data_IF_347191963736
#
_entry.id   IF_347191963736
#
_cell.length_a   1.000
_cell.length_b   1.000
_cell.length_c   1.000
_cell.angle_alpha   90.00
_cell.angle_beta   90.00
_cell.angle_gamma   90.00
#
_symmetry.space_group_name_H-M   'P 1'
#
loop_
_entity.id
_entity.type
_entity.pdbx_description
1 polymer ?
#
# COMPACT_ATOMS: atom_id res chain seq x y z
N UNK A 1 -8.73 0.43 16.15
CA UNK A 1 -9.65 -0.75 15.73
C UNK A 1 -9.35 -1.22 14.83
N UNK A 2 -9.45 -2.80 15.05
CA UNK A 2 -9.64 -3.89 14.04
C UNK A 2 -11.28 -4.14 13.06
N UNK A 3 -10.49 -3.56 11.55
CA UNK A 3 -11.97 -3.64 10.67
C UNK A 3 -12.25 -4.61 10.06
N UNK A 4 -13.02 -5.71 10.10
CA UNK A 4 -12.93 -6.70 9.87
C UNK A 4 -13.56 -6.98 8.47
N UNK A 5 -13.65 -7.64 7.43
CA UNK A 5 -13.19 -7.58 5.98
C UNK A 5 -11.84 -6.66 5.20
N UNK A 6 -11.25 -6.24 5.71
CA UNK A 6 -10.22 -5.19 5.64
C UNK A 6 -8.85 -6.14 5.89
N UNK A 7 -8.57 -6.79 4.69
CA UNK A 7 -7.23 -7.27 4.20
C UNK A 7 -6.07 -6.69 3.76
N UNK A 8 -5.20 -6.63 4.34
CA UNK A 8 -3.60 -6.28 2.95
C UNK A 8 -2.75 -7.18 2.70
N UNK A 9 -1.98 -6.85 2.07
CA UNK A 9 -0.94 -7.42 1.37
C UNK A 9 0.27 -7.08 1.22
N UNK A 10 1.31 -7.67 1.72
CA UNK A 10 2.70 -7.14 1.65
C UNK A 10 3.79 -7.97 1.08
N UNK A 11 5.10 -7.21 1.18
CA UNK A 11 5.80 -8.14 0.42
C UNK A 11 6.41 -7.61 -1.03
N UNK A 12 7.61 -8.05 -1.58
CA UNK A 12 9.20 -7.58 -2.14
C UNK A 12 8.41 -7.42 -3.22
N UNK A 13 8.83 -6.42 -5.00
CA UNK A 13 8.62 -6.43 -6.15
C UNK A 13 8.41 -7.60 -6.37
N UNK A 14 7.51 -7.89 -7.73
CA UNK A 14 7.82 -9.86 -7.98
C UNK A 14 7.62 -10.51 -7.27
N UNK A 15 6.83 -10.09 -6.21
CA UNK A 15 6.55 -11.65 -4.41
C UNK A 15 5.42 -12.12 -5.13
N UNK A 16 4.37 -11.50 -6.16
CA UNK A 16 3.12 -12.28 -6.59
C UNK A 16 1.79 -11.62 -5.82
N UNK A 17 1.96 -10.51 -5.31
CA UNK A 17 1.22 -10.28 -4.17
C UNK A 17 -0.25 -10.33 -4.97
N UNK A 18 -0.20 -9.37 -5.92
CA UNK A 18 -1.28 -8.83 -7.42
C UNK A 18 -1.84 -10.05 -7.46
N UNK A 19 -1.62 -11.37 -8.21
CA UNK A 19 -1.90 -12.67 -8.48
C UNK A 19 -2.27 -13.22 -7.71
N UNK A 20 -1.96 -13.36 -5.80
CA UNK A 20 -2.66 -13.72 -4.84
C UNK A 20 -4.21 -12.91 -4.49
N UNK A 21 -3.99 -11.67 -4.58
CA UNK A 21 -5.17 -10.75 -3.96
C UNK A 21 -6.37 -11.33 -5.00
N UNK A 22 -5.89 -10.98 -6.47
CA UNK A 22 -7.29 -11.41 -7.44
C UNK A 22 -7.66 -12.57 -7.40
N UNK A 23 -6.70 -14.05 -7.14
CA UNK A 23 -7.19 -14.94 -6.58
C UNK A 23 -8.26 -15.02 -5.97
N UNK A 24 -7.84 -14.30 -4.63
CA UNK A 24 -8.76 -14.57 -3.53
C UNK A 24 -10.04 -13.60 -3.92
N UNK A 25 -9.71 -12.56 -4.17
CA UNK A 25 -10.68 -11.93 -5.06
C UNK A 25 -12.12 -12.79 -5.77
N UNK A 26 -11.80 -13.89 -6.60
CA UNK A 26 -12.72 -14.64 -7.22
C UNK A 26 -13.36 -15.66 -6.43
N UNK A 27 -12.18 -15.68 -5.38
CA UNK A 27 -13.12 -16.76 -4.27
C UNK A 27 -14.19 -16.03 -3.73
N UNK A 28 -13.79 -14.61 -2.89
CA UNK A 28 -14.90 -14.33 -1.86
C UNK A 28 -15.83 -13.73 -3.37
N UNK A 29 -15.36 -13.07 -4.32
CA UNK A 29 -16.86 -12.34 -4.79
C UNK A 29 -18.04 -13.82 -5.53
N UNK A 30 -17.59 -15.28 -5.19
CA UNK A 30 -18.67 -15.92 -5.53
C UNK A 30 -19.83 -16.35 -3.95
N UNK A 31 -19.79 -15.06 -3.12
CA UNK A 31 -20.37 -14.82 -1.93
C UNK A 31 -20.62 -13.67 -1.52
N UNK A 32 -19.79 -12.69 -1.78
CA UNK A 32 -19.77 -11.78 -1.27
C UNK A 32 -19.33 -10.71 -2.03
N UNK A 33 -19.20 -8.76 -1.92
CA UNK A 33 -19.02 -8.07 -3.00
C UNK A 33 -17.09 -7.99 -2.18
N UNK A 34 -16.94 -7.65 -3.11
CA UNK A 34 -15.26 -7.37 -2.93
C UNK A 34 -14.56 -5.75 -3.81
N UNK A 35 -13.80 -4.99 -2.97
CA UNK A 35 -13.38 -4.05 -3.65
C UNK A 35 -11.67 -4.35 -3.53
N UNK A 36 -10.81 -4.01 -4.62
CA UNK A 36 -9.34 -4.20 -4.65
C UNK A 36 -9.21 -2.78 -4.81
N UNK A 37 -8.19 -2.66 -4.14
CA UNK A 37 -7.53 -1.20 -3.96
C UNK A 37 -5.60 -1.38 -3.85
N UNK A 38 -5.15 -0.73 -3.82
CA UNK A 38 -3.59 -0.57 -3.51
C UNK A 38 -3.15 0.84 -2.82
N UNK A 39 -2.06 0.69 -2.37
CA UNK A 39 -0.88 1.63 -1.91
C UNK A 39 -0.03 2.33 -2.15
N UNK A 40 0.47 3.65 -2.50
CA UNK A 40 -0.25 4.79 -2.62
C UNK A 40 -0.98 4.67 -3.92
N UNK A 41 -2.41 5.46 -3.24
CA UNK A 41 -2.97 5.57 -4.56
C UNK A 41 -4.55 5.14 -3.85
N UNK A 42 -5.59 4.52 -5.33
CA UNK A 42 -6.83 3.82 -4.75
C UNK A 42 -8.13 5.01 -5.02
N UNK A 43 -7.80 6.22 -4.78
CA UNK A 43 -8.76 7.46 -5.35
C UNK A 43 -8.25 8.43 -6.15
N UNK A 44 -9.26 9.62 -6.67
CA UNK A 44 -8.27 9.96 -7.51
C UNK A 44 -7.23 11.47 -7.07
N UNK A 45 -7.37 11.45 -6.03
CA UNK A 45 -6.55 12.22 -4.98
C UNK A 45 -4.97 11.40 -4.83
N UNK A 46 -5.42 10.48 -4.62
CA UNK A 46 -4.38 9.71 -4.14
C UNK A 46 -3.50 9.28 -5.03
N UNK A 47 -4.21 8.92 -6.41
CA UNK A 47 -3.11 8.59 -8.00
C UNK A 47 -2.75 10.15 -7.95
N UNK A 48 -2.93 11.07 -8.18
CA UNK A 48 -2.22 12.30 -7.72
C UNK A 48 -1.16 12.39 -7.37
N UNK A 49 -1.25 11.93 -6.16
CA UNK A 49 -0.38 11.88 -5.40
C UNK A 49 0.96 10.77 -5.15
N UNK A 50 0.63 10.02 -5.79
CA UNK A 50 1.50 8.56 -6.26
C UNK A 50 2.08 9.31 -7.51
N UNK A 51 1.59 9.84 -8.23
CA UNK A 51 2.24 10.16 -9.44
C UNK A 51 3.13 11.45 -9.26
N UNK A 52 3.32 12.15 -8.56
CA UNK A 52 4.09 13.20 -7.52
C UNK A 52 5.17 11.83 -6.70
N UNK A 53 5.05 11.16 -6.22
CA UNK A 53 5.87 9.76 -5.76
C UNK A 53 6.38 9.20 -6.41
N UNK A 54 6.41 8.50 -7.80
CA UNK A 54 6.77 7.98 -8.58
C UNK A 54 7.41 8.28 -9.77
N UNK A 55 7.40 9.72 -9.99
CA UNK A 55 7.95 10.14 -10.92
C UNK A 55 9.26 10.91 -10.67
N UNK A 56 9.92 10.94 -11.14
CA UNK A 56 11.09 11.18 -11.13
C UNK A 56 12.74 11.41 -10.63
N UNK A 57 14.06 12.15 -10.32
CA UNK A 57 14.72 11.23 -9.89
C UNK A 57 14.19 10.78 -7.97
N UNK A 58 15.17 9.80 -7.52
CA UNK A 58 15.28 9.40 -6.06
C UNK A 58 15.46 10.70 -5.14
N UNK A 59 16.02 11.28 -5.48
CA UNK A 59 15.98 12.65 -4.69
C UNK A 59 15.38 14.09 -4.61
N UNK A 60 14.15 13.72 -5.46
CA UNK A 60 12.98 14.83 -5.25
C UNK A 60 12.40 15.34 -3.93
N UNK A 61 12.17 14.34 -3.59
CA UNK A 61 11.75 14.77 -1.86
C UNK A 61 12.43 14.31 -0.69
N UNK A 62 12.73 15.31 0.18
CA UNK A 62 13.16 14.93 1.44
C UNK A 62 12.20 14.08 2.03
N UNK A 63 13.29 12.84 2.96
CA UNK A 63 12.50 11.90 3.39
C UNK A 63 11.10 12.22 4.42
N UNK A 64 10.56 13.14 5.08
CA UNK A 64 9.88 13.76 5.64
C UNK A 64 8.81 14.03 5.02
N UNK A 65 9.10 14.75 3.77
CA UNK A 65 8.03 15.18 2.86
C UNK A 65 8.06 14.27 2.01
N UNK A 66 8.32 13.15 1.70
CA UNK A 66 7.71 12.13 0.94
C UNK A 66 6.82 11.04 1.57
N UNK A 67 7.13 10.84 3.12
CA UNK A 67 6.55 10.28 4.59
C UNK A 67 4.65 10.91 4.23
N UNK A 68 5.50 12.28 4.32
CA UNK A 68 3.91 13.01 4.30
C UNK A 68 2.74 12.81 3.57
N UNK A 69 3.45 12.68 1.67
CA UNK A 69 2.57 12.25 1.13
C UNK A 69 1.88 11.61 1.06
N UNK A 70 2.80 9.91 1.48
CA UNK A 70 2.39 9.02 1.57
C UNK A 70 1.08 8.64 2.70
N UNK A 71 1.28 9.64 3.66
CA UNK A 71 0.45 9.41 4.69
C UNK A 71 -0.88 10.46 4.26
N UNK A 72 -0.95 11.67 3.46
CA UNK A 72 -1.80 12.10 2.72
C UNK A 72 -2.48 11.27 2.11
N UNK A 73 -2.00 10.58 0.95
CA UNK A 73 -2.94 9.92 0.26
C UNK A 73 -3.42 8.60 0.61
N UNK A 74 -2.73 8.17 1.78
CA UNK A 74 -3.17 7.09 2.80
C UNK A 74 -4.43 7.50 3.41
N UNK A 75 -4.49 8.47 4.15
CA UNK A 75 -5.48 9.41 4.47
C UNK A 75 -7.02 9.47 3.65
N UNK A 76 -6.68 9.96 2.35
CA UNK A 76 -7.50 10.42 1.37
C UNK A 76 -8.30 8.97 1.33
N UNK A 77 -7.79 7.85 0.94
CA UNK A 77 -7.55 6.66 0.46
C UNK A 77 -8.81 5.54 1.29
N UNK A 78 -8.72 5.93 3.08
CA UNK A 78 -9.16 5.57 3.97
C UNK A 78 -10.58 6.29 4.15
N UNK A 79 -10.41 7.23 4.09
CA UNK A 79 -12.01 8.28 4.14
C UNK A 79 -12.73 7.89 2.81
N UNK A 80 -12.47 8.38 1.91
CA UNK A 80 -13.21 7.88 -0.14
C UNK A 80 -13.57 6.69 -0.32
N UNK A 81 -12.43 5.60 0.13
CA UNK A 81 -12.69 4.41 -0.42
C UNK A 81 -12.70 4.11 0.42
N UNK A 82 -11.81 3.01 1.28
CA UNK A 82 -11.55 1.73 2.28
C UNK A 82 -12.60 2.02 3.50
N UNK A 83 -13.22 2.97 4.00
CA UNK A 83 -14.20 3.07 5.19
C UNK A 83 -15.27 3.09 4.68
N UNK A 84 -16.00 3.76 3.27
CA UNK A 84 -17.41 3.58 2.49
C UNK A 84 -17.56 2.00 2.19
N UNK A 85 -16.49 1.11 2.04
CA UNK A 85 -16.39 -0.17 1.19
C UNK A 85 -16.83 -1.03 2.42
N UNK A 86 -16.14 -0.74 3.28
CA UNK A 86 -16.32 -2.03 4.39
C UNK A 86 -17.86 -1.46 4.95
N UNK A 87 -18.23 -0.37 5.18
CA UNK A 87 -19.63 0.35 6.12
C UNK A 87 -20.15 -0.02 4.81
N UNK A 88 -20.39 -0.21 3.67
CA UNK A 88 -21.11 -1.04 2.66
C UNK A 88 -21.09 -2.74 2.53
N UNK A 89 -20.70 -3.29 3.93
CA UNK A 89 -20.23 -4.65 4.41
C UNK A 89 -19.64 -5.27 3.37
N UNK A 90 -18.91 -5.00 2.06
CA UNK A 90 -17.74 -5.19 1.20
C UNK A 90 -16.37 -6.16 1.95
N UNK A 91 -15.73 -7.10 1.11
CA UNK A 91 -14.76 -6.49 1.65
C UNK A 91 -13.80 -5.95 0.62
N UNK A 92 -12.56 -5.29 1.43
CA UNK A 92 -11.39 -4.46 0.96
C UNK A 92 -9.81 -5.44 1.14
N UNK A 93 -9.33 -5.54 -0.28
CA UNK A 93 -8.26 -6.29 -0.89
C UNK A 93 -7.16 -4.92 -1.19
N UNK A 94 -6.16 -4.67 -0.12
CA UNK A 94 -5.42 -3.66 -0.53
C UNK A 94 -3.95 -4.38 -0.85
N UNK A 95 -3.59 -4.06 -2.06
CA UNK A 95 -1.86 -4.13 -2.14
C UNK A 95 -0.92 -2.85 -1.56
N UNK A 96 -0.35 -3.47 -0.95
CA UNK A 96 0.19 -2.51 0.68
C UNK A 96 -0.55 -1.83 1.52
N UNK A 97 -0.01 -1.44 2.52
CA UNK A 97 -0.17 -0.31 3.32
C UNK A 97 0.65 -0.28 4.23
N UNK A 98 0.09 0.27 5.23
CA UNK A 98 1.28 1.03 6.43
C UNK A 98 2.48 0.34 6.69
N UNK A 99 2.69 -1.09 6.84
CA UNK A 99 3.81 -1.79 7.26
C UNK A 99 5.20 -1.69 5.86
N UNK A 100 4.45 -1.51 4.58
CA UNK A 100 5.68 -1.36 3.14
C UNK A 100 6.43 0.07 3.67
N UNK A 101 4.88 1.31 4.48
CA UNK A 101 5.70 2.84 4.73
C UNK A 101 7.37 2.33 5.49
N UNK A 102 6.87 1.76 7.18
CA UNK A 102 7.80 1.28 7.99
C UNK A 102 9.41 0.83 7.07
N UNK A 103 9.15 -0.19 6.26
CA UNK A 103 9.97 -0.81 5.04
C UNK A 103 10.77 0.28 4.42
N UNK A 104 9.86 1.09 3.37
CA UNK A 104 10.61 1.74 2.08
C UNK A 104 11.16 2.85 3.03
N UNK A 105 10.37 4.13 3.56
CA UNK A 105 10.61 4.64 4.38
C UNK A 105 11.56 5.01 5.77
N UNK A 106 11.36 4.06 6.84
CA UNK A 106 12.36 3.46 7.98
C UNK A 106 13.39 2.52 7.58
N UNK A 107 12.97 1.51 7.63
CA UNK A 107 14.20 0.34 7.22
C UNK A 107 15.12 0.93 6.13
N UNK A 108 14.85 0.77 4.91
CA UNK A 108 15.60 1.26 4.30
C UNK A 108 15.34 2.79 3.65
N UNK A 109 15.30 3.64 4.18
CA UNK A 109 14.97 5.18 3.74
C UNK A 109 15.79 5.62 4.85
N UNK A 110 15.92 7.23 4.97
CA UNK A 110 16.36 8.38 6.07
C UNK A 110 15.42 8.71 7.50
N UNK A 111 14.36 7.95 7.31
CA UNK A 111 12.96 8.53 8.56
C UNK A 111 12.97 7.61 9.69
N UNK A 112 13.18 8.46 10.68
CA UNK A 112 12.93 7.40 12.22
C UNK A 112 11.92 6.51 11.95
N UNK A 113 11.70 5.72 12.98
CA UNK A 113 10.60 4.41 13.09
C UNK A 113 9.58 5.61 14.03
N UNK A 114 10.06 6.60 14.97
CA UNK A 114 9.32 7.66 15.86
C UNK A 114 8.36 8.28 15.04
N UNK A 115 8.77 8.99 14.17
CA UNK A 115 8.72 9.85 13.43
C UNK A 115 7.40 9.56 12.64
N UNK A 116 7.56 7.63 12.00
CA UNK A 116 6.42 7.57 11.06
C UNK A 116 5.39 6.88 12.32
N UNK A 117 5.80 6.48 13.54
CA UNK A 117 4.73 5.88 14.50
C UNK A 117 4.19 7.41 14.63
N UNK A 118 3.97 8.32 14.91
CA UNK A 118 3.78 9.67 15.32
C UNK A 118 2.66 10.35 14.24
N UNK A 119 3.31 9.80 13.00
CA UNK A 119 2.49 10.47 11.92
C UNK A 119 1.26 9.14 11.77
N UNK A 120 2.04 8.00 11.79
CA UNK A 120 0.37 7.17 11.54
C UNK A 120 -0.42 7.24 12.62
N UNK A 121 0.00 6.93 13.60
CA UNK A 121 -1.26 7.59 15.09
C UNK A 121 -1.93 8.93 14.76
N UNK A 122 -1.17 10.36 13.87
CA UNK A 122 -1.95 11.09 13.77
C UNK A 122 -3.15 11.57 12.38
N UNK A 123 -2.91 10.55 11.30
CA UNK A 123 -3.30 10.07 10.71
C UNK A 123 -4.05 9.29 10.33
N UNK A 124 -4.11 7.91 10.75
CA UNK A 124 -5.12 6.27 10.41
C UNK A 124 -5.21 6.26 12.02
N UNK A 125 -4.70 6.60 13.63
CA UNK A 125 -4.79 6.55 14.46
C UNK A 125 -4.81 4.83 14.59
N UNK A 126 -6.06 4.15 15.10
CA UNK A 126 -6.11 2.71 15.38
C UNK A 126 -6.64 2.52 14.30
N UNK A 127 -6.93 2.70 13.37
CA UNK A 127 -7.68 1.93 11.90
C UNK A 127 -6.69 0.74 11.80
N UNK A 128 -6.79 -0.25 11.38
CA UNK A 128 -6.17 -1.25 11.28
C UNK A 128 -6.81 -2.71 10.65
N UNK A 129 -5.87 -3.61 9.42
CA UNK A 129 -6.74 -4.11 9.07
C UNK A 129 -7.19 -5.54 9.89
N UNK A 130 -7.87 -6.40 9.49
CA UNK A 130 -8.23 -7.36 10.02
C UNK A 130 -7.44 -8.86 9.64
N UNK A 131 -6.35 -8.49 8.82
CA UNK A 131 -5.31 -9.53 8.74
C UNK A 131 -4.28 -8.91 7.28
N UNK A 132 -3.15 -9.25 8.13
CA UNK A 132 -1.84 -9.05 6.93
C UNK A 132 -1.29 -10.19 6.56
N UNK A 133 -1.37 -10.19 5.00
CA UNK A 133 -0.74 -11.64 4.53
C UNK A 133 0.81 -10.78 3.69
N UNK A 134 1.73 -11.32 4.27
CA UNK A 134 3.31 -11.41 4.19
C UNK A 134 3.60 -12.34 2.86
N UNK A 135 3.65 -11.94 1.71
CA UNK A 135 3.77 -12.94 0.78
C UNK A 135 5.96 -12.72 0.66
N UNK A 136 6.48 -13.62 1.06
CA UNK A 136 7.68 -13.66 1.30
C UNK A 136 8.58 -14.58 -0.24
N UNK A 137 9.53 -13.93 -0.77
CA UNK A 137 9.95 -14.87 -1.76
C UNK A 137 11.68 -14.24 -2.26
N UNK A 138 12.58 -15.32 -2.44
CA UNK A 138 13.61 -14.71 -2.26
C UNK A 138 14.19 -13.76 -3.25
N UNK A 139 14.55 -12.54 -2.76
CA UNK A 139 14.81 -10.92 -3.54
C UNK A 139 15.02 -11.39 -5.08
N UNK A 140 16.58 -12.11 -4.90
CA UNK A 140 16.69 -12.43 -6.43
C UNK A 140 15.71 -12.63 -7.53
N UNK A 141 15.07 -13.62 -7.32
CA UNK A 141 13.67 -13.89 -8.14
C UNK A 141 12.84 -12.52 -8.19
N UNK A 142 12.46 -12.34 -6.71
CA UNK A 142 11.63 -11.43 -7.34
C UNK A 142 11.96 -9.82 -7.90
N UNK A 143 13.47 -9.43 -7.92
CA UNK A 143 13.75 -8.56 -8.99
C UNK A 143 14.14 -8.87 -10.23
N UNK A 144 13.97 -10.64 -10.62
CA UNK A 144 14.17 -10.97 -11.69
C UNK A 144 12.65 -10.60 -12.54
N UNK A 145 11.56 -11.12 -11.87
CA UNK A 145 10.59 -11.42 -12.05
C UNK A 145 9.76 -9.06 -12.18
N UNK A 146 9.91 -8.64 -11.62
CA UNK A 146 9.32 -7.31 -11.46
C UNK A 146 9.97 -6.38 -12.87
N UNK A 147 11.64 -6.99 -13.05
CA UNK A 147 11.64 -6.47 -14.74
C UNK A 147 11.24 -6.98 -15.78
N UNK A 148 10.02 -7.17 -16.15
CA UNK A 148 9.28 -7.49 -16.98
C UNK A 148 8.86 -5.94 -17.98
N UNK A 149 8.85 -6.18 -19.07
CA UNK A 149 8.70 -5.14 -20.16
C UNK A 149 6.78 -4.77 -19.89
N UNK A 150 7.09 -3.11 -19.24
CA UNK A 150 5.53 -2.41 -19.01
C UNK A 150 5.64 -2.04 -17.44
N UNK A 151 6.24 -2.42 -16.44
CA UNK A 151 6.78 -1.67 -14.99
C UNK A 151 7.51 -0.03 -15.17
N UNK A 152 6.04 0.47 -14.63
CA UNK A 152 6.67 2.17 -15.05
C UNK A 152 6.80 2.84 -13.30
N UNK A 153 6.98 2.16 -12.68
CA UNK A 153 7.26 2.89 -10.89
C UNK A 153 8.98 2.86 -10.83
N UNK A 154 9.88 3.33 -11.46
CA UNK A 154 11.01 2.94 -11.61
C UNK A 154 11.35 3.59 -10.47
N UNK A 155 11.28 4.59 -9.65
CA UNK A 155 11.80 5.39 -8.69
C UNK A 155 12.50 4.33 -7.66
N UNK A 156 11.66 3.53 -7.11
CA UNK A 156 11.59 2.69 -6.12
C UNK A 156 12.11 1.26 -5.90
N UNK A 157 12.80 1.02 -7.67
CA UNK A 157 13.61 -0.11 -7.77
C UNK A 157 15.17 0.16 -8.32
N UNK A 158 15.58 1.45 -7.83
CA UNK A 158 16.90 1.49 -8.13
C UNK A 158 17.39 1.40 -6.65
#
# INVERSE_FOLDING_TARGET
MIYKKFITFEGGEGSGKSTQIKLLAKKIAKTSDVCLTREPGGTVSAEEIRNLLVRGKAEKWSSVSELLLLFAARKDHIDKLILPELKSNKWVLCDRFVDSTYVYQGMCGKTSLDIIKKIEKLVIGQFKPELTFLINIDPKIGIQRSKRPGNKDLRYEN
#
